data_IF_242019050538
#
_entry.id   IF_242019050538
#
_cell.length_a   1.000
_cell.length_b   1.000
_cell.length_c   1.000
_cell.angle_alpha   90.00
_cell.angle_beta   90.00
_cell.angle_gamma   90.00
#
_symmetry.space_group_name_H-M   'P 1'
#
loop_
_entity.id
_entity.type
_entity.pdbx_description
1 polymer ?
#
# COMPACT_ATOMS: atom_id res chain seq x y z
N UNK A 1 -31.60 28.08 -5.22
CA UNK A 1 -30.99 26.80 -4.49
C UNK A 1 -30.76 25.51 -4.74
N UNK A 2 -29.36 25.53 -5.03
CA UNK A 2 -28.26 24.98 -5.76
C UNK A 2 -28.23 23.62 -4.62
N UNK A 3 -28.32 22.49 -4.83
CA UNK A 3 -27.80 21.25 -3.95
C UNK A 3 -26.26 21.62 -3.84
N UNK A 4 -25.72 21.49 -2.88
CA UNK A 4 -24.24 21.29 -2.66
C UNK A 4 -24.15 20.18 -3.21
N UNK A 5 -22.76 19.88 -3.90
CA UNK A 5 -22.07 18.76 -4.04
C UNK A 5 -21.39 18.58 -2.89
N UNK A 6 -21.47 17.64 -2.14
CA UNK A 6 -20.33 17.33 -1.16
C UNK A 6 -18.84 17.05 -1.81
N UNK A 7 -17.60 18.02 -1.89
CA UNK A 7 -16.75 17.64 -1.82
C UNK A 7 -15.76 16.74 -1.25
N UNK A 8 -16.10 15.29 -1.04
CA UNK A 8 -15.65 14.27 -0.24
C UNK A 8 -14.19 14.29 -0.21
N UNK A 9 -13.83 14.95 0.93
CA UNK A 9 -12.56 14.97 1.61
C UNK A 9 -12.01 13.65 1.84
N UNK A 10 -11.57 13.24 0.36
CA UNK A 10 -10.88 12.16 0.01
C UNK A 10 -8.58 12.34 0.74
N UNK A 11 -8.86 12.85 2.06
CA UNK A 11 -8.10 12.33 2.37
C UNK A 11 -6.93 11.06 2.16
N UNK A 12 -5.53 11.18 2.34
CA UNK A 12 -4.76 9.77 1.88
C UNK A 12 -5.32 8.32 3.06
N UNK A 13 -5.62 7.80 2.88
CA UNK A 13 -5.70 6.40 3.57
C UNK A 13 -4.78 5.32 3.86
N UNK A 14 -3.76 5.18 5.41
CA UNK A 14 -2.48 4.58 5.06
C UNK A 14 -2.75 3.29 5.66
N UNK A 15 -3.10 2.33 5.12
CA UNK A 15 -3.13 0.63 5.95
C UNK A 15 -1.47 0.22 6.35
N UNK A 16 -1.34 -0.48 7.43
CA UNK A 16 -0.36 -1.26 7.91
C UNK A 16 -0.42 -2.72 6.92
N UNK A 17 0.54 -2.87 6.39
CA UNK A 17 0.85 -4.13 5.83
C UNK A 17 1.77 -4.80 5.39
N UNK A 18 2.45 -5.72 6.21
CA UNK A 18 3.49 -6.87 6.22
C UNK A 18 3.68 -7.61 4.51
N UNK A 19 4.68 -7.63 4.37
CA UNK A 19 4.85 -7.95 3.23
C UNK A 19 5.88 -8.95 3.02
N UNK A 20 5.82 -10.48 2.07
CA UNK A 20 7.24 -11.53 1.84
C UNK A 20 7.19 -11.24 0.31
N UNK A 21 8.85 -11.03 0.42
CA UNK A 21 9.54 -11.05 -1.40
C UNK A 21 10.06 -12.45 -1.32
N UNK A 22 10.31 -12.29 -2.58
CA UNK A 22 10.83 -13.46 -3.20
C UNK A 22 12.46 -13.38 -2.89
N UNK A 23 13.27 -12.57 -2.63
CA UNK A 23 14.66 -13.03 -1.88
C UNK A 23 14.60 -13.27 -0.31
N UNK A 24 13.24 -13.94 -0.09
CA UNK A 24 13.18 -14.35 1.22
C UNK A 24 13.10 -12.87 2.33
N UNK A 25 13.56 -11.46 2.26
CA UNK A 25 12.98 -10.55 3.18
C UNK A 25 11.96 -10.58 3.39
N UNK A 26 11.41 -10.01 4.69
CA UNK A 26 9.97 -9.06 5.26
C UNK A 26 10.24 -8.25 5.83
N UNK A 27 8.91 -7.13 4.89
CA UNK A 27 8.89 -5.38 4.98
C UNK A 27 7.77 -5.30 5.94
N UNK A 28 7.82 -4.27 6.49
CA UNK A 28 6.63 -3.99 7.07
C UNK A 28 6.42 -2.39 7.16
N UNK A 29 5.32 -1.73 6.52
CA UNK A 29 4.98 -0.61 6.05
C UNK A 29 3.97 -0.25 6.02
N UNK A 30 3.53 0.87 5.19
CA UNK A 30 1.75 1.79 5.02
C UNK A 30 1.87 1.33 3.41
N UNK A 31 0.19 1.30 3.04
CA UNK A 31 0.21 1.75 1.70
C UNK A 31 -1.32 2.69 1.42
N UNK A 32 -1.00 3.70 0.92
CA UNK A 32 -2.31 4.53 0.40
C UNK A 32 -3.35 4.07 -0.13
N UNK A 33 -4.27 3.67 0.26
CA UNK A 33 -5.60 2.87 -0.42
C UNK A 33 -7.36 3.98 0.05
N UNK A 34 -7.09 5.22 -0.56
CA UNK A 34 -7.77 6.19 -0.95
C UNK A 34 -8.40 6.03 -1.91
N UNK A 35 -7.89 5.75 -3.12
CA UNK A 35 -8.51 5.48 -4.47
C UNK A 35 -8.59 3.67 -4.73
N UNK A 36 -7.92 2.91 -3.89
CA UNK A 36 -8.88 1.43 -3.99
C UNK A 36 -9.21 1.44 -2.52
N UNK A 37 -10.94 0.72 -2.48
CA UNK A 37 -11.41 0.55 -1.55
C UNK A 37 -10.93 -0.26 -0.63
N UNK A 38 -10.22 -1.46 -1.06
CA UNK A 38 -9.85 -2.55 -0.21
C UNK A 38 -7.98 -2.72 -0.56
N UNK A 39 -7.16 -3.30 0.53
CA UNK A 39 -5.91 -3.65 0.01
C UNK A 39 -6.07 -4.76 -1.12
N UNK A 40 -6.64 -5.67 -0.81
CA UNK A 40 -6.64 -6.65 -2.09
C UNK A 40 -6.40 -6.05 -3.69
N UNK A 41 -7.34 -5.21 -3.67
CA UNK A 41 -7.97 -4.54 -5.22
C UNK A 41 -6.25 -3.53 -5.63
N UNK A 42 -5.70 -3.10 -4.25
CA UNK A 42 -3.85 -2.96 -4.81
C UNK A 42 -3.25 -3.44 -5.83
N UNK A 43 -3.16 -4.68 -5.16
CA UNK A 43 -1.92 -5.91 -5.67
C UNK A 43 -3.00 -6.80 -6.85
N UNK A 44 -4.03 -7.08 -6.77
CA UNK A 44 -4.60 -7.62 -7.65
C UNK A 44 -4.96 -6.80 -9.07
N UNK A 45 -5.07 -5.25 -8.91
CA UNK A 45 -4.75 -4.94 -10.25
C UNK A 45 -3.40 -4.69 -11.22
N UNK A 46 -3.55 -5.28 -12.04
CA UNK A 46 -2.62 -5.95 -12.87
C UNK A 46 -2.09 -4.72 -14.44
N UNK A 47 -2.99 -3.33 -14.11
CA UNK A 47 -2.39 -2.56 -14.75
C UNK A 47 -1.02 -1.70 -13.92
N UNK A 48 -1.09 -1.63 -12.90
CA UNK A 48 0.12 -1.12 -11.79
C UNK A 48 1.08 -1.93 -11.57
N UNK A 49 2.23 -1.69 -12.20
CA UNK A 49 3.17 -3.26 -11.70
C UNK A 49 3.65 -2.93 -10.29
N UNK A 50 4.19 -1.66 -9.85
CA UNK A 50 4.29 -1.19 -8.52
C UNK A 50 3.58 -0.81 -7.49
N UNK A 51 3.72 -0.81 -6.00
CA UNK A 51 3.44 -0.74 -4.94
C UNK A 51 3.98 0.97 -4.13
N UNK A 52 3.52 1.54 -3.96
CA UNK A 52 4.16 2.76 -3.06
C UNK A 52 4.37 2.05 -1.63
N UNK A 53 5.36 1.69 -0.49
CA UNK A 53 5.06 1.95 0.54
C UNK A 53 6.06 3.11 1.17
N UNK A 54 5.50 3.48 2.14
CA UNK A 54 6.18 4.54 3.31
C UNK A 54 6.40 3.87 4.97
N UNK A 55 7.23 4.38 5.25
CA UNK A 55 7.33 4.27 6.55
C UNK A 55 7.82 2.85 6.38
N UNK A 56 8.80 2.43 6.21
CA UNK A 56 8.97 1.06 6.02
C UNK A 56 10.84 0.44 6.79
N UNK A 57 9.99 -0.66 7.47
CA UNK A 57 10.56 -1.03 8.68
C UNK A 57 11.44 -2.33 8.23
N UNK A 58 12.44 -2.37 7.92
CA UNK A 58 13.51 -3.87 7.59
C UNK A 58 14.40 -3.88 8.51
N UNK A 59 15.19 -5.29 8.30
CA UNK A 59 16.48 -5.13 8.88
C UNK A 59 17.51 -3.82 8.33
N UNK A 60 17.78 -3.19 7.03
CA UNK A 60 18.20 -2.60 7.05
C UNK A 60 18.34 -1.24 6.86
N UNK A 61 17.09 -0.47 8.02
CA UNK A 61 16.78 0.40 8.42
C UNK A 61 15.07 0.81 8.69
N UNK A 62 14.91 1.43 9.24
CA UNK A 62 13.24 2.26 9.24
C UNK A 62 13.04 3.74 8.51
N UNK A 63 11.94 3.49 8.16
CA UNK A 63 11.57 4.95 7.48
C UNK A 63 11.58 5.41 6.20
N UNK A 64 11.50 4.18 5.49
CA UNK A 64 12.11 4.64 4.22
C UNK A 64 10.96 4.63 3.04
N UNK A 65 11.11 5.23 1.40
CA UNK A 65 9.90 4.82 0.45
C UNK A 65 10.18 3.86 -0.81
N UNK A 66 9.31 3.20 -0.18
CA UNK A 66 9.73 2.53 -1.29
C UNK A 66 8.93 1.42 -2.15
N UNK A 67 9.63 1.57 -3.50
CA UNK A 67 8.60 1.31 -4.80
C UNK A 67 8.72 -0.16 -4.73
N UNK A 68 7.98 -0.91 -4.36
CA UNK A 68 7.97 -2.66 -4.64
C UNK A 68 7.16 -3.03 -6.01
N UNK A 69 8.21 -3.79 -6.33
CA UNK A 69 7.18 -4.62 -8.00
C UNK A 69 6.47 -5.59 -7.32
N UNK A 70 5.33 -5.65 -7.73
CA UNK A 70 4.66 -6.68 -7.15
C UNK A 70 4.29 -8.44 -7.69
N UNK A 71 5.40 -8.34 -8.73
CA UNK A 71 5.89 -9.70 -9.36
C UNK A 71 7.27 -10.45 -8.47
N UNK A 72 7.31 -9.58 -7.33
CA UNK A 72 8.52 -9.60 -6.33
C UNK A 72 7.89 -10.08 -5.19
N UNK A 73 6.32 -9.81 -4.87
CA UNK A 73 5.82 -9.92 -3.87
C UNK A 73 5.48 -12.09 -3.81
N UNK A 74 5.33 -12.64 -2.78
CA UNK A 74 4.93 -13.73 -2.42
C UNK A 74 3.57 -13.67 -1.70
N UNK A 75 3.17 -12.97 -0.91
CA UNK A 75 2.12 -12.80 0.20
C UNK A 75 2.42 -11.46 0.81
N UNK A 76 1.04 -10.70 1.39
CA UNK A 76 0.49 -9.86 1.88
C UNK A 76 -0.20 -9.74 2.90
N UNK A 77 -0.09 -9.56 4.09
CA UNK A 77 -1.25 -9.09 5.16
C UNK A 77 -0.85 -8.24 5.77
N UNK A 78 -2.33 -7.38 5.62
CA UNK A 78 -3.08 -6.29 6.12
C UNK A 78 -3.02 -6.12 7.86
N UNK A 79 -2.21 -5.56 8.33
CA UNK A 79 -2.32 -5.35 9.73
C UNK A 79 -3.91 -5.22 10.70
N UNK A 80 -4.78 -5.40 11.25
CA UNK A 80 -5.89 -5.35 11.02
C UNK A 80 -6.40 -3.69 10.80
#
# INVERSE_FOLDING_TARGET
MIMVEDEKKYGPRYITITIRTTDGSTLQGKVNVALKKRVSDLFTDGSEQFIVMIEVSSRRGSNKTLFVNKNHIVWVEPED
#
